data_IF_151115345849
#
_entry.id   IF_151115345849
#
_cell.length_a   1.000
_cell.length_b   1.000
_cell.length_c   1.000
_cell.angle_alpha   90.00
_cell.angle_beta   90.00
_cell.angle_gamma   90.00
#
_symmetry.space_group_name_H-M   'P 1'
#
loop_
_entity.id
_entity.type
_entity.pdbx_description
1 polymer ?
#
# COMPACT_ATOMS: atom_id res chain seq x y z
N UNK A 1 -13.00 7.67 20.10
CA UNK A 1 -13.01 8.92 19.13
C UNK A 1 -13.51 10.17 18.83
N UNK A 2 -12.51 11.15 19.12
CA UNK A 2 -12.81 12.49 19.04
C UNK A 2 -13.39 13.19 18.66
N UNK A 3 -14.74 13.96 18.56
CA UNK A 3 -15.77 14.88 18.20
C UNK A 3 -15.10 15.47 16.97
N UNK A 4 -15.47 15.74 15.81
CA UNK A 4 -14.85 16.43 14.65
C UNK A 4 -15.74 18.00 15.24
N UNK A 5 -14.88 18.66 15.35
CA UNK A 5 -15.10 20.57 15.97
C UNK A 5 -15.24 21.39 14.25
N UNK A 6 -16.66 21.76 14.73
CA UNK A 6 -16.77 23.19 13.16
C UNK A 6 -16.90 24.05 14.15
N UNK A 7 -16.42 24.94 13.50
CA UNK A 7 -16.79 26.33 13.71
C UNK A 7 -17.57 27.09 12.60
N UNK A 8 -18.30 27.81 13.49
CA UNK A 8 -19.62 28.55 12.55
C UNK A 8 -18.39 29.96 11.82
N UNK A 9 -18.50 29.75 10.51
CA UNK A 9 -18.19 30.97 9.00
C UNK A 9 -19.27 31.73 9.43
N UNK A 10 -19.41 33.09 8.43
CA UNK A 10 -20.21 33.68 8.09
C UNK A 10 -20.47 34.06 6.72
N UNK A 11 -21.34 34.30 6.43
CA UNK A 11 -21.80 33.97 4.64
C UNK A 11 -20.61 34.92 3.88
N UNK A 12 -20.30 36.00 4.77
CA UNK A 12 -19.11 37.15 4.22
C UNK A 12 -17.46 36.88 3.95
N UNK A 13 -17.18 35.54 5.45
CA UNK A 13 -15.98 35.31 4.96
C UNK A 13 -16.16 34.25 4.45
N UNK A 14 -17.20 33.03 4.33
CA UNK A 14 -16.92 31.99 3.10
C UNK A 14 -16.79 32.63 1.89
N UNK A 15 -17.47 33.71 1.32
CA UNK A 15 -16.54 34.78 0.17
C UNK A 15 -16.01 35.14 -0.28
N UNK A 16 -15.43 35.55 1.47
CA UNK A 16 -13.68 36.06 1.22
C UNK A 16 -12.52 34.66 1.05
N UNK A 17 -12.94 33.72 1.16
CA UNK A 17 -12.34 32.98 1.44
C UNK A 17 -11.95 32.38 -0.08
N UNK A 18 -13.83 32.49 -1.02
CA UNK A 18 -13.84 31.91 -2.85
C UNK A 18 -13.18 32.74 -3.28
N UNK A 19 -13.13 34.36 -3.03
CA UNK A 19 -12.40 35.33 -3.36
C UNK A 19 -10.97 35.11 -2.94
N UNK A 20 -10.43 34.59 -2.85
CA UNK A 20 -9.24 34.47 -1.98
C UNK A 20 -7.97 35.41 -1.09
N UNK A 21 -9.08 36.24 -0.49
CA UNK A 21 -9.25 37.75 0.22
C UNK A 21 -9.27 37.35 1.54
N UNK A 22 -8.48 36.47 2.33
CA UNK A 22 -8.00 35.57 3.50
C UNK A 22 -7.01 35.25 3.93
N UNK A 23 -6.22 35.85 5.36
CA UNK A 23 -5.45 35.76 5.65
C UNK A 23 -5.52 33.89 6.09
N UNK A 24 -4.13 33.30 5.46
CA UNK A 24 -4.66 31.77 5.24
C UNK A 24 -5.46 31.12 6.72
N UNK A 25 -6.33 30.66 6.84
CA UNK A 25 -7.20 29.79 7.65
C UNK A 25 -5.49 28.72 8.03
N UNK A 26 -4.63 28.55 8.66
CA UNK A 26 -3.72 27.84 9.09
C UNK A 26 -4.10 26.28 7.64
N UNK A 27 -2.79 26.25 6.75
CA UNK A 27 -2.92 25.27 5.86
C UNK A 27 -2.69 24.27 6.94
N UNK A 28 -3.53 23.24 7.34
CA UNK A 28 -3.62 22.23 8.52
C UNK A 28 -2.20 21.66 7.60
N UNK A 29 -1.24 21.17 8.30
CA UNK A 29 0.24 20.35 7.70
C UNK A 29 -0.22 19.32 7.65
N UNK A 30 -1.06 18.48 7.23
CA UNK A 30 -1.71 17.25 6.67
C UNK A 30 -0.49 16.43 6.91
N UNK A 31 1.15 16.85 6.25
CA UNK A 31 1.87 16.18 6.15
C UNK A 31 2.22 15.48 7.42
N UNK A 32 2.42 16.10 9.02
CA UNK A 32 2.57 15.40 10.19
C UNK A 32 1.18 14.56 10.85
N UNK A 33 0.74 14.33 9.94
CA UNK A 33 -0.46 13.00 10.16
C UNK A 33 0.28 11.85 9.13
N UNK A 34 0.46 12.01 8.16
CA UNK A 34 1.32 11.11 7.02
C UNK A 34 2.31 10.34 8.69
N UNK A 35 2.33 9.12 8.75
CA UNK A 35 2.68 8.24 8.95
C UNK A 35 4.08 8.30 8.47
N UNK A 36 5.24 9.40 9.15
CA UNK A 36 6.28 9.21 9.01
C UNK A 36 6.98 8.30 8.36
N UNK A 37 7.57 8.78 7.20
CA UNK A 37 8.63 7.10 6.23
C UNK A 37 9.23 6.43 7.09
N UNK A 38 9.28 6.25 7.32
CA UNK A 38 10.60 5.58 8.92
C UNK A 38 11.49 4.93 8.17
N UNK A 39 13.11 5.71 8.84
CA UNK A 39 13.97 5.05 7.73
C UNK A 39 13.99 3.53 7.96
N UNK A 40 13.54 3.07 8.79
CA UNK A 40 13.55 1.62 8.77
C UNK A 40 12.42 0.59 7.35
N UNK A 41 11.35 1.57 6.81
CA UNK A 41 10.47 1.40 6.20
C UNK A 41 11.47 1.18 4.21
N UNK A 42 12.40 1.87 4.87
CA UNK A 42 13.28 1.76 3.36
C UNK A 42 14.60 0.80 3.48
N UNK A 43 14.92 0.03 4.26
CA UNK A 43 15.62 -1.69 4.59
C UNK A 43 14.58 -2.35 4.50
N UNK A 44 14.94 -4.44 4.16
CA UNK A 44 14.05 -5.40 4.22
C UNK A 44 14.25 -5.52 5.67
N UNK A 45 13.69 -6.44 6.51
CA UNK A 45 13.42 -6.99 7.51
C UNK A 45 14.03 -8.41 7.49
N UNK A 46 14.97 -9.08 8.88
CA UNK A 46 15.03 -10.41 8.89
C UNK A 46 13.82 -11.29 8.30
N UNK A 47 12.74 -11.09 8.82
CA UNK A 47 11.52 -11.32 8.63
C UNK A 47 11.37 -11.46 6.64
N UNK A 48 11.70 -10.25 6.20
CA UNK A 48 11.13 -10.57 4.72
C UNK A 48 12.12 -11.40 4.19
N UNK A 49 13.40 -11.16 4.46
CA UNK A 49 14.57 -12.03 3.67
C UNK A 49 14.33 -13.49 3.99
N UNK A 50 13.88 -14.56 5.50
CA UNK A 50 13.09 -15.56 5.48
C UNK A 50 11.77 -16.25 4.54
N UNK A 51 11.02 -15.05 4.57
CA UNK A 51 10.07 -15.44 3.88
C UNK A 51 10.26 -15.51 2.40
N UNK A 52 11.30 -14.31 2.02
CA UNK A 52 11.87 -14.53 0.40
C UNK A 52 12.46 -15.85 0.25
N UNK A 53 13.02 -16.48 1.02
CA UNK A 53 14.26 -17.45 0.45
C UNK A 53 13.08 -18.86 1.26
N UNK A 54 11.61 -19.08 1.83
CA UNK A 54 10.80 -19.86 1.64
C UNK A 54 10.49 -20.21 0.66
N UNK A 55 10.12 -18.71 -0.32
CA UNK A 55 9.52 -19.30 -1.98
C UNK A 55 10.24 -20.25 -2.68
N UNK A 56 9.65 -20.45 -3.53
CA UNK A 56 10.33 -21.46 -5.30
C UNK A 56 11.29 -20.18 -5.83
N UNK A 57 11.90 -20.47 -6.42
CA UNK A 57 13.04 -19.43 -7.20
C UNK A 57 12.55 -18.45 -8.24
N UNK A 58 11.29 -18.94 -8.83
CA UNK A 58 11.00 -19.02 -10.32
C UNK A 58 9.86 -18.00 -10.09
N UNK A 59 9.53 -17.74 -8.80
CA UNK A 59 8.37 -16.47 -8.35
C UNK A 59 8.74 -15.54 -7.16
N UNK A 60 10.03 -15.51 -6.77
CA UNK A 60 10.86 -14.81 -5.58
C UNK A 60 10.93 -13.47 -6.46
N UNK A 61 9.73 -12.32 -6.07
CA UNK A 61 10.09 -10.83 -6.43
C UNK A 61 11.06 -9.97 -6.13
N UNK A 62 11.96 -10.52 -6.38
CA UNK A 62 13.73 -9.97 -6.13
C UNK A 62 13.89 -8.36 -6.59
N UNK A 63 12.83 -7.77 -7.67
CA UNK A 63 13.00 -6.37 -8.11
C UNK A 63 12.05 -5.85 -7.34
N UNK A 64 10.95 -6.36 -6.70
CA UNK A 64 9.96 -5.72 -5.65
C UNK A 64 11.06 -5.39 -4.32
N UNK A 65 11.61 -6.26 -3.79
CA UNK A 65 12.44 -6.19 -2.75
C UNK A 65 13.33 -5.40 -2.66
N UNK A 66 14.09 -5.17 -3.93
CA UNK A 66 15.21 -4.14 -4.14
C UNK A 66 14.46 -2.73 -4.19
N UNK A 67 13.62 -2.74 -4.99
CA UNK A 67 12.97 -1.34 -5.33
C UNK A 67 11.88 -0.65 -4.44
N UNK A 68 11.37 -1.71 -3.15
CA UNK A 68 10.57 -1.40 -2.65
C UNK A 68 10.40 -2.41 -1.45
N UNK A 69 11.25 -1.90 -0.55
CA UNK A 69 11.30 -2.75 0.88
C UNK A 69 9.94 -2.94 1.89
N UNK A 70 9.57 -1.65 1.92
CA UNK A 70 8.23 -1.13 2.84
C UNK A 70 7.19 -2.39 2.26
N UNK A 71 6.84 -2.59 0.93
CA UNK A 71 5.90 -3.60 0.13
C UNK A 71 6.71 -4.94 0.90
N UNK A 72 7.32 -5.47 0.43
CA UNK A 72 8.14 -6.74 0.56
C UNK A 72 8.29 -7.20 2.24
N UNK A 73 8.47 -6.15 3.45
CA UNK A 73 8.05 -6.27 4.37
C UNK A 73 6.66 -6.70 5.03
N UNK A 74 5.97 -5.99 4.47
CA UNK A 74 4.24 -6.24 4.60
C UNK A 74 3.76 -7.04 4.47
N UNK A 75 4.52 -7.61 3.19
CA UNK A 75 4.20 -8.98 2.63
C UNK A 75 4.64 -10.41 3.29
N UNK A 76 5.82 -10.24 3.85
CA UNK A 76 6.43 -10.80 4.96
C UNK A 76 5.74 -11.34 6.54
N UNK A 77 5.05 -9.39 7.27
CA UNK A 77 4.42 -9.73 7.96
C UNK A 77 3.07 -10.01 7.51
N UNK A 78 2.43 -10.36 7.04
CA UNK A 78 0.99 -11.19 6.46
C UNK A 78 1.32 -12.86 6.55
N UNK A 79 2.37 -13.05 5.97
CA UNK A 79 2.46 -14.69 5.78
C UNK A 79 1.79 -15.61 5.47
N UNK A 80 0.28 -15.38 5.86
CA UNK A 80 -0.40 -16.20 5.39
C UNK A 80 -1.44 -16.25 3.93
N UNK A 81 -0.95 -17.05 3.02
CA UNK A 81 -1.39 -16.84 1.96
C UNK A 81 -2.34 -16.21 1.15
N UNK A 82 -3.53 -16.43 1.83
CA UNK A 82 -4.75 -16.21 1.91
C UNK A 82 -4.38 -14.06 2.22
N UNK A 83 -4.12 -13.85 3.45
CA UNK A 83 -3.62 -12.13 3.54
C UNK A 83 -2.87 -11.22 2.72
N UNK A 84 -1.90 -11.83 2.06
CA UNK A 84 -1.01 -12.28 1.12
C UNK A 84 -1.76 -11.59 -0.15
N UNK A 85 -2.50 -12.80 -1.02
CA UNK A 85 -3.35 -12.90 -2.28
C UNK A 85 -4.15 -11.34 -1.88
N UNK A 86 -4.71 -11.15 -0.98
CA UNK A 86 -5.93 -10.20 -0.92
C UNK A 86 -5.21 -8.68 -0.82
N UNK A 87 -3.84 -8.89 -0.54
CA UNK A 87 -2.93 -7.38 -0.24
C UNK A 87 -2.81 -7.03 -1.76
N UNK A 88 -1.92 -8.52 -2.32
CA UNK A 88 -1.44 -8.12 -3.93
C UNK A 88 -2.95 -7.81 -4.58
N UNK A 89 -3.81 -8.32 -4.64
CA UNK A 89 -5.31 -8.00 -5.29
C UNK A 89 -5.02 -6.59 -5.33
N UNK A 90 -5.34 -5.79 -3.86
CA UNK A 90 -5.23 -4.09 -3.55
C UNK A 90 -4.66 -3.40 -4.31
N UNK A 91 -3.01 -4.09 -4.33
CA UNK A 91 -2.23 -3.79 -5.25
C UNK A 91 -1.85 -3.49 -6.45
N UNK A 92 -2.19 -4.67 -7.12
CA UNK A 92 -2.39 -4.75 -8.78
C UNK A 92 -3.70 -4.31 -9.36
N UNK A 93 -5.16 -4.14 -8.58
CA UNK A 93 -6.32 -3.33 -9.31
C UNK A 93 -6.07 -2.29 -8.77
N UNK A 94 -6.16 -1.02 -9.78
CA UNK A 94 -6.17 0.38 -9.85
C UNK A 94 -7.77 0.61 -9.44
N UNK A 95 -8.03 0.61 -8.23
CA UNK A 95 -9.56 0.84 -7.93
C UNK A 95 -9.71 2.91 -7.86
N UNK A 96 -8.44 3.30 -7.68
CA UNK A 96 -8.74 4.86 -7.37
C UNK A 96 -8.51 6.04 -8.64
N UNK A 97 -7.78 5.12 -9.87
CA UNK A 97 -7.52 5.55 -11.05
C UNK A 97 -6.68 7.04 -11.51
N UNK A 98 -5.72 7.42 -10.18
CA UNK A 98 -4.64 7.99 -10.26
C UNK A 98 -3.59 7.20 -9.91
N UNK A 99 -3.33 5.93 -9.90
CA UNK A 99 -1.52 5.16 -9.51
C UNK A 99 -1.12 5.29 -11.17
N UNK A 100 -0.05 5.67 -10.81
CA UNK A 100 1.12 5.68 -11.91
C UNK A 100 1.72 4.05 -12.09
N UNK A 101 1.17 2.93 -11.56
CA UNK A 101 1.40 1.30 -11.05
C UNK A 101 3.29 0.89 -11.17
N UNK A 102 3.31 0.25 -11.23
CA UNK A 102 5.09 -0.26 -10.66
C UNK A 102 5.73 -0.34 -11.78
N UNK A 103 7.04 0.14 -11.98
CA UNK A 103 8.19 0.23 -12.67
C UNK A 103 8.74 -1.29 -12.89
N UNK A 104 8.21 -1.21 -14.35
CA UNK A 104 9.33 -2.06 -14.86
C UNK A 104 8.84 -3.98 -14.15
N UNK A 105 9.54 -4.77 -14.23
CA UNK A 105 9.78 -6.60 -14.24
C UNK A 105 8.62 -6.57 -13.14
N UNK A 106 8.45 -6.11 -12.08
CA UNK A 106 7.73 -5.81 -11.10
C UNK A 106 6.03 -6.17 -11.11
N UNK A 107 5.17 -5.67 -11.87
CA UNK A 107 4.27 -6.24 -12.09
C UNK A 107 4.29 -7.68 -12.65
N UNK A 108 4.85 -8.40 -14.06
CA UNK A 108 4.67 -9.57 -13.88
C UNK A 108 5.50 -10.77 -12.73
N UNK A 109 6.89 -9.68 -11.93
CA UNK A 109 7.06 -10.68 -10.48
C UNK A 109 5.43 -10.54 -9.24
N UNK A 110 5.01 -9.62 -9.17
CA UNK A 110 3.49 -9.68 -8.57
C UNK A 110 2.40 -10.48 -8.99
N UNK A 111 2.23 -10.51 -10.58
CA UNK A 111 1.66 -11.61 -10.79
C UNK A 111 2.16 -12.92 -11.06
N UNK A 112 3.04 -13.46 -11.21
CA UNK A 112 3.55 -14.76 -11.03
C UNK A 112 3.21 -15.40 -9.12
N UNK A 113 3.62 -14.50 -8.37
CA UNK A 113 3.34 -15.14 -6.68
C UNK A 113 1.72 -14.87 -6.70
N UNK A 114 1.07 -13.93 -7.14
CA UNK A 114 -0.31 -13.65 -7.18
C UNK A 114 -0.84 -15.13 -7.49
N UNK A 115 -0.70 -15.76 -8.87
CA UNK A 115 -0.91 -17.16 -9.50
C UNK A 115 -0.45 -18.36 -8.34
N UNK A 116 0.52 -18.00 -7.98
CA UNK A 116 1.30 -19.54 -6.76
C UNK A 116 0.23 -19.59 -5.75
N UNK A 117 -0.15 -17.69 -5.42
CA UNK A 117 -0.92 -18.17 -3.85
C UNK A 117 -2.07 -18.49 -3.70
N UNK A 118 -2.67 -17.91 -5.06
CA UNK A 118 -4.36 -18.90 -5.87
C UNK A 118 -4.52 -20.35 -5.94
N UNK A 119 -3.30 -20.85 -6.07
CA UNK A 119 -3.11 -22.32 -6.16
C UNK A 119 -2.82 -22.84 -4.64
N UNK A 120 -2.25 -22.43 -3.91
CA UNK A 120 -2.33 -22.66 -2.52
C UNK A 120 -3.16 -22.35 -2.09
N UNK A 121 -4.09 -21.97 -2.17
CA UNK A 121 -5.42 -21.61 -1.45
C UNK A 121 -6.91 -22.31 -2.04
N UNK A 122 -6.24 -22.79 -3.42
CA UNK A 122 -7.54 -23.81 -4.07
C UNK A 122 -7.68 -25.37 -3.32
N UNK A 123 -8.30 -25.53 -2.46
CA UNK A 123 -8.60 -27.16 -1.99
C UNK A 123 -7.92 -28.30 -3.15
N UNK A 124 -7.28 -29.31 -2.49
CA UNK A 124 -6.87 -30.34 -3.95
C UNK A 124 -7.87 -30.74 -4.24
N UNK A 125 -9.18 -30.45 -4.21
CA UNK A 125 -10.62 -31.20 -5.00
C UNK A 125 -12.00 -30.20 -5.59
N UNK A 126 -11.25 -29.80 -6.99
CA UNK A 126 -12.28 -29.33 -7.71
C UNK A 126 -11.98 -30.25 -8.89
N UNK A 127 -11.81 -31.20 -8.99
CA UNK A 127 -12.04 -31.88 -10.53
C UNK A 127 -11.97 -33.19 -10.15
N UNK A 128 -13.71 -33.60 -10.35
CA UNK A 128 -14.28 -34.96 -10.21
C UNK A 128 -15.47 -34.80 -11.74
#
# INVERSE_FOLDING_TARGET
MDPLSFEFVTVEEAKKVLDGNMPPAARTDWTEMRQPSDAMEQTLTPEALRWLAQLPREIRPLELFHTYPRIANQLARLAAPAAVSAFLADLLIDKRGDRQGFPGGIAPELSKLQEHLLQLLQPPDATA
#
